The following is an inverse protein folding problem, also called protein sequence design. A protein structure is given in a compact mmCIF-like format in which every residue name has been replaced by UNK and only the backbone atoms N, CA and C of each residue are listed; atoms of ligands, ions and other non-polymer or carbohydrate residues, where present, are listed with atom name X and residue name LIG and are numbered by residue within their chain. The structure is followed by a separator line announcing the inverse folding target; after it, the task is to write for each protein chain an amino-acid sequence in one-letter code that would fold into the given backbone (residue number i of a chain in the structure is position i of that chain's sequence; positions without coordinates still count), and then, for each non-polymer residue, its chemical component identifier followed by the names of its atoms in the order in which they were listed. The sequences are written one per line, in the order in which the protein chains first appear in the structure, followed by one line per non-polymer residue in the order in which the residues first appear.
data_IF_390368683857
#
_entry.id   IF_390368683857
#
_cell.length_a   1.000
_cell.length_b   1.000
_cell.length_c   1.000
_cell.angle_alpha   90.00
_cell.angle_beta   90.00
_cell.angle_gamma   90.00
#
_symmetry.space_group_name_H-M   'P 1'
#
loop_
_entity.id
_entity.type
_entity.pdbx_description
1 polymer ?
#
# COMPACT_ATOMS: atom_id res chain seq x y z
N UNK A 1 -11.38 -17.59 4.99
CA UNK A 1 -12.13 -15.58 5.27
C UNK A 1 -12.34 -15.74 3.26
N UNK A 2 -13.70 -15.21 2.80
CA UNK A 2 -14.12 -14.69 2.08
C UNK A 2 -13.84 -13.43 2.03
N UNK A 3 -13.42 -12.67 0.97
CA UNK A 3 -13.42 -11.35 0.67
C UNK A 3 -14.29 -11.14 -0.74
N UNK A 4 -14.69 -10.14 -0.79
CA UNK A 4 -15.76 -9.42 -1.89
C UNK A 4 -15.61 -8.13 -2.07
N UNK A 5 -15.28 -7.77 -3.25
CA UNK A 5 -15.01 -6.30 -3.56
C UNK A 5 -16.43 -5.29 -3.33
N UNK A 6 -16.06 -3.84 -2.94
CA UNK A 6 -17.08 -2.97 -3.20
C UNK A 6 -17.36 -2.40 -4.16
N UNK A 7 -18.16 -1.47 -4.48
CA UNK A 7 -18.35 -0.14 -5.51
C UNK A 7 -16.98 0.10 -5.43
N UNK A 8 -15.63 0.22 -4.86
CA UNK A 8 -14.87 0.79 -5.04
C UNK A 8 -13.43 -0.22 -4.56
N UNK A 9 -13.12 -1.20 -5.97
CA UNK A 9 -12.89 -2.50 -6.29
C UNK A 9 -11.74 -2.99 -4.98
N UNK A 10 -10.53 -1.99 -4.67
CA UNK A 10 -9.08 -2.18 -3.93
C UNK A 10 -9.86 -1.99 -2.17
N UNK A 11 -11.03 -2.26 -2.42
CA UNK A 11 -11.90 -2.20 -0.61
C UNK A 11 -12.56 -3.07 -0.91
N UNK A 12 -12.46 -4.11 -0.18
CA UNK A 12 -13.08 -5.73 0.54
C UNK A 12 -13.86 -5.62 1.84
N UNK A 13 -14.97 -6.10 1.65
CA UNK A 13 -15.16 -6.42 3.11
C UNK A 13 -14.92 -8.51 3.05
N UNK A 14 -14.41 -8.60 4.59
CA UNK A 14 -14.01 -9.92 4.64
C UNK A 14 -15.17 -10.39 5.43
N UNK A 15 -15.52 -11.46 5.24
CA UNK A 15 -16.33 -12.73 6.16
C UNK A 15 -15.62 -13.57 6.50
N UNK A 16 -15.62 -13.99 8.08
CA UNK A 16 -15.08 -15.32 8.04
C UNK A 16 -15.57 -16.51 8.22
N UNK A 17 -15.33 -17.27 8.08
CA UNK A 17 -16.17 -18.43 8.72
C UNK A 17 -16.53 -19.16 10.11
N UNK A 18 -17.39 -18.73 9.88
CA UNK A 18 -17.68 -19.16 11.54
C UNK A 18 -18.08 -20.68 12.21
N UNK A 19 -17.63 -21.36 12.84
CA UNK A 19 -17.59 -22.42 13.45
C UNK A 19 -18.51 -22.27 14.63
N UNK A 20 -20.02 -22.81 15.25
CA UNK A 20 -21.03 -22.77 16.64
C UNK A 20 -20.94 -23.95 16.81
N UNK A 21 -21.15 -23.95 17.90
CA UNK A 21 -21.59 -25.36 18.46
C UNK A 21 -22.17 -24.42 20.55
N UNK A 22 -22.20 -25.54 21.04
CA UNK A 22 -23.17 -25.44 22.56
C UNK A 22 -22.21 -24.44 23.46
N UNK A 23 -20.91 -23.97 23.32
CA UNK A 23 -20.35 -23.65 24.08
C UNK A 23 -20.03 -22.45 23.55
N UNK A 24 -20.54 -21.99 22.04
CA UNK A 24 -20.61 -20.29 21.30
C UNK A 24 -19.82 -21.01 20.60
N UNK A 25 -19.16 -19.74 19.79
CA UNK A 25 -18.69 -19.67 18.11
C UNK A 25 -16.91 -19.65 18.30
N UNK A 26 -16.76 -20.04 17.52
CA UNK A 26 -15.32 -20.22 16.96
C UNK A 26 -14.58 -19.62 15.63
N UNK A 27 -13.86 -18.45 15.51
CA UNK A 27 -13.21 -18.22 13.76
C UNK A 27 -11.99 -18.32 13.98
N UNK A 28 -11.21 -18.14 12.97
CA UNK A 28 -10.03 -17.22 12.35
C UNK A 28 -10.13 -15.84 12.39
N UNK A 29 -9.84 -14.94 13.20
CA UNK A 29 -10.17 -13.52 12.89
C UNK A 29 -9.35 -12.91 11.67
N UNK A 30 -8.42 -13.06 11.86
CA UNK A 30 -7.67 -13.08 10.55
C UNK A 30 -6.37 -14.28 10.44
N UNK A 31 -6.29 -14.54 9.04
CA UNK A 31 -5.76 -15.78 8.74
C UNK A 31 -4.59 -15.08 7.70
N UNK A 32 -3.27 -14.65 7.44
CA UNK A 32 -2.48 -13.64 6.41
C UNK A 32 -2.33 -14.09 5.53
N UNK A 33 -2.13 -15.68 5.51
CA UNK A 33 -1.63 -16.36 4.50
C UNK A 33 -3.16 -16.29 3.41
N UNK A 34 -3.73 -16.97 3.88
CA UNK A 34 -5.39 -16.83 3.42
C UNK A 34 -5.64 -15.08 2.96
N UNK A 35 -5.48 -14.37 3.59
CA UNK A 35 -6.00 -12.78 3.28
C UNK A 35 -5.24 -12.36 1.78
N UNK A 36 -3.36 -12.48 1.56
CA UNK A 36 -3.24 -12.84 0.77
C UNK A 36 -3.37 -13.85 -0.44
N UNK A 37 -3.48 -14.88 -0.39
CA UNK A 37 -4.29 -15.29 -1.27
C UNK A 37 -5.45 -15.14 -1.98
N UNK A 38 -6.49 -14.67 -1.04
CA UNK A 38 -7.61 -14.16 -1.94
C UNK A 38 -7.35 -12.64 -2.15
N UNK A 39 -6.63 -11.90 -1.77
CA UNK A 39 -6.22 -10.45 -2.44
C UNK A 39 -5.66 -11.37 -3.98
N UNK A 40 -4.71 -11.62 -4.10
CA UNK A 40 -3.83 -12.47 -5.11
C UNK A 40 -5.32 -12.54 -6.12
N UNK A 41 -6.43 -13.66 -6.10
CA UNK A 41 -7.54 -13.87 -6.97
C UNK A 41 -8.49 -13.25 -7.58
N UNK A 42 -8.40 -12.00 -6.61
CA UNK A 42 -9.05 -10.89 -6.62
C UNK A 42 -7.92 -9.44 -7.76
N UNK A 43 -6.91 -10.26 -7.93
CA UNK A 43 -5.64 -9.03 -8.60
C UNK A 43 -5.98 -7.85 -7.89
N UNK A 44 -5.73 -7.44 -6.84
CA UNK A 44 -5.60 -6.51 -5.79
C UNK A 44 -4.05 -6.74 -5.37
N UNK A 45 -3.90 -5.36 -5.16
CA UNK A 45 -2.58 -5.40 -3.91
C UNK A 45 -2.55 -6.17 -2.63
N UNK A 46 -1.06 -6.48 -2.36
CA UNK A 46 -0.45 -7.49 -1.10
C UNK A 46 -0.52 -6.02 -0.36
N UNK A 47 -1.12 -6.14 1.21
CA UNK A 47 -0.28 -4.50 1.58
C UNK A 47 1.28 -5.46 2.17
N UNK A 48 2.02 -4.29 2.84
CA UNK A 48 2.84 -4.63 3.66
C UNK A 48 2.39 -5.52 5.13
N UNK A 49 2.90 -5.86 5.60
CA UNK A 49 2.67 -6.63 7.47
C UNK A 49 1.95 -5.27 7.83
N UNK A 50 1.17 -5.79 8.71
CA UNK A 50 0.47 -5.12 10.24
C UNK A 50 1.32 -4.90 11.15
N UNK A 51 2.10 -3.96 11.65
CA UNK A 51 2.57 -3.39 12.42
C UNK A 51 2.30 -2.56 13.89
N UNK A 52 0.84 -2.28 13.77
CA UNK A 52 0.53 -1.90 14.99
C UNK A 52 -1.38 -2.56 14.83
N UNK A 53 -1.72 -2.46 16.38
CA UNK A 53 -3.24 -2.67 16.37
C UNK A 53 -3.84 -1.59 17.25
N UNK A 54 -4.58 -1.39 17.11
CA UNK A 54 -5.29 -0.07 17.67
C UNK A 54 -6.89 -0.85 18.26
N UNK A 55 -7.36 0.01 19.39
CA UNK A 55 -8.41 -0.40 19.85
C UNK A 55 -9.23 1.04 20.36
N UNK A 56 -10.62 1.17 20.10
CA UNK A 56 -11.21 2.16 20.69
C UNK A 56 -12.31 1.56 20.66
N UNK A 57 -12.95 2.03 21.97
CA UNK A 57 -14.44 2.13 22.84
C UNK A 57 -15.28 3.66 22.66
N UNK A 58 -16.38 3.78 21.69
CA UNK A 58 -17.08 4.73 21.76
C UNK A 58 -18.48 4.28 22.11
N UNK A 59 -19.47 5.63 22.79
CA UNK A 59 -20.82 5.87 23.15
C UNK A 59 -21.32 5.99 21.44
N UNK A 60 -22.93 5.62 21.73
CA UNK A 60 -23.82 5.55 20.24
C UNK A 60 -23.79 7.78 19.94
N UNK A 61 -23.76 7.46 18.61
CA UNK A 61 -23.56 8.55 17.91
C UNK A 61 -22.03 9.32 17.75
N UNK A 62 -21.20 8.68 18.43
CA UNK A 62 -19.53 9.11 18.20
C UNK A 62 -19.24 8.59 16.87
N UNK A 63 -18.97 9.60 16.00
CA UNK A 63 -18.54 9.84 15.12
C UNK A 63 -16.58 10.02 14.85
N UNK A 64 -15.96 9.20 14.34
CA UNK A 64 -14.08 9.60 14.39
C UNK A 64 -14.07 9.17 12.90
N UNK A 65 -13.19 10.11 12.34
CA UNK A 65 -13.07 10.47 11.36
C UNK A 65 -13.47 11.52 10.61
N UNK A 66 -13.25 12.00 9.02
CA UNK A 66 -12.65 11.07 8.19
C UNK A 66 -10.85 10.96 8.14
N UNK A 67 -10.16 10.43 8.10
CA UNK A 67 -8.67 9.83 8.81
C UNK A 67 -8.29 9.52 7.91
N UNK A 68 -6.75 9.76 7.50
CA UNK A 68 -5.45 9.23 6.80
C UNK A 68 -4.13 10.06 6.91
N UNK A 69 -3.24 8.67 6.95
CA UNK A 69 -1.93 9.66 6.73
C UNK A 69 -1.53 9.71 5.22
N UNK A 70 -1.09 11.03 5.74
CA UNK A 70 0.61 10.97 4.40
C UNK A 70 2.01 10.20 4.41
N UNK A 71 2.39 10.29 2.94
CA UNK A 71 3.93 9.62 2.61
C UNK A 71 4.56 10.37 3.65
N UNK A 72 5.52 9.78 4.20
CA UNK A 72 5.99 8.31 3.75
C UNK A 72 5.58 7.34 4.93
N UNK A 73 4.43 7.87 5.83
CA UNK A 73 3.64 6.91 6.62
C UNK A 73 2.17 6.44 6.59
N UNK A 74 2.06 6.79 4.95
CA UNK A 74 0.63 5.99 4.82
C UNK A 74 0.30 4.71 5.25
N UNK A 75 -1.26 4.78 5.91
CA UNK A 75 -1.76 3.87 6.33
C UNK A 75 -2.68 2.99 5.81
N UNK A 76 -2.41 1.51 5.47
CA UNK A 76 -3.72 0.63 5.02
C UNK A 76 -4.48 0.12 6.05
N UNK A 77 -5.35 0.00 6.59
CA UNK A 77 -6.44 -0.27 7.72
C UNK A 77 -7.15 -1.69 7.60
N UNK A 78 -7.14 -2.41 8.33
CA UNK A 78 -8.00 -3.40 8.72
C UNK A 78 -9.02 -3.42 9.81
N UNK A 79 -10.34 -2.85 9.33
CA UNK A 79 -11.13 -2.72 10.51
C UNK A 79 -12.08 -3.82 10.75
N UNK A 80 -12.83 -4.13 12.22
CA UNK A 80 -13.99 -4.52 12.60
C UNK A 80 -14.26 -4.12 14.10
N UNK A 81 -15.68 -4.49 14.06
CA UNK A 81 -16.11 -4.71 15.58
C UNK A 81 -16.12 -5.54 16.34
N UNK A 82 -15.97 -6.03 17.35
CA UNK A 82 -15.91 -6.87 18.03
C UNK A 82 -17.24 -6.99 19.21
N UNK A 83 -17.87 -5.81 19.71
CA UNK A 83 -19.23 -5.49 20.50
C UNK A 83 -19.73 -4.34 20.16
N UNK A 84 -21.11 -4.08 20.06
CA UNK A 84 -21.77 -3.28 19.67
C UNK A 84 -21.80 -3.62 17.91
N UNK A 85 -21.92 -2.21 17.80
CA UNK A 85 -22.08 -1.70 15.60
C UNK A 85 -21.66 -0.58 15.87
N UNK A 86 -21.03 -0.22 14.37
CA UNK A 86 -21.00 0.80 13.91
C UNK A 86 -21.35 0.95 12.15
N UNK A 87 -21.55 2.16 11.66
CA UNK A 87 -21.51 1.82 10.22
C UNK A 87 -19.97 2.60 9.76
N UNK A 88 -19.56 1.96 8.97
CA UNK A 88 -17.96 2.80 8.71
C UNK A 88 -18.16 2.58 7.08
N UNK A 89 -17.44 4.00 7.08
CA UNK A 89 -16.99 4.41 5.83
C UNK A 89 -15.92 5.00 5.26
N UNK A 90 -15.86 4.39 3.97
CA UNK A 90 -14.56 4.70 3.32
C UNK A 90 -14.50 5.60 2.15
N UNK A 91 -13.50 6.51 1.56
CA UNK A 91 -13.48 7.75 1.19
C UNK A 91 -12.57 7.60 -0.06
N UNK A 92 -12.67 7.59 -1.26
CA UNK A 92 -11.00 7.40 -2.43
C UNK A 92 -11.13 8.85 -2.59
N UNK A 93 -9.49 9.49 -1.80
CA UNK A 93 -8.77 10.63 -1.69
C UNK A 93 -7.98 10.26 -3.08
N UNK A 94 -7.65 9.62 -3.61
CA UNK A 94 -6.66 9.57 -4.46
C UNK A 94 -6.55 10.29 -5.60
N UNK A 95 -6.49 11.20 -6.13
CA UNK A 95 -5.80 12.46 -7.38
C UNK A 95 -6.13 11.56 -8.58
N UNK A 96 -6.49 11.39 -9.60
CA UNK A 96 -6.33 10.74 -10.61
C UNK A 96 -7.29 9.16 -10.74
N UNK A 97 -7.37 8.63 -9.34
CA UNK A 97 -8.40 7.55 -9.61
C UNK A 97 -9.96 7.41 -10.26
N UNK A 98 -10.26 6.33 -10.91
CA UNK A 98 -11.50 6.23 -11.20
C UNK A 98 -12.45 6.49 -10.38
N UNK A 99 -12.29 6.50 -9.50
CA UNK A 99 -13.23 6.80 -8.22
C UNK A 99 -13.46 7.86 -7.22
N UNK A 100 -12.55 8.51 -7.42
CA UNK A 100 -11.96 10.01 -6.99
C UNK A 100 -13.21 10.49 -5.99
N UNK A 101 -13.48 10.62 -5.39
CA UNK A 101 -14.16 11.25 -4.68
C UNK A 101 -15.64 10.59 -4.18
N UNK A 102 -15.49 9.08 -4.74
CA UNK A 102 -16.53 8.19 -4.60
C UNK A 102 -15.99 7.61 -2.79
N UNK A 103 -17.31 7.13 -2.13
CA UNK A 103 -17.30 6.52 -1.20
C UNK A 103 -17.77 5.15 -1.16
N UNK A 104 -17.57 3.80 -0.23
CA UNK A 104 -18.66 3.07 0.64
C UNK A 104 -18.98 3.17 2.06
N UNK A 105 -19.69 2.37 2.60
CA UNK A 105 -20.24 1.98 3.84
C UNK A 105 -20.97 1.13 3.99
N UNK A 106 -20.74 0.45 4.96
CA UNK A 106 -20.76 -1.03 5.12
C UNK A 106 -21.10 -0.64 7.41
N UNK A 107 -22.38 -1.76 7.62
CA UNK A 107 -22.17 -1.92 8.56
C UNK A 107 -21.26 -3.07 9.29
N UNK A 108 -20.80 -2.76 10.17
CA UNK A 108 -19.72 -3.55 11.01
C UNK A 108 -20.13 -4.07 12.64
N UNK A 109 -20.50 -5.57 12.94
CA UNK A 109 -21.20 -5.20 14.31
C UNK A 109 -20.54 -6.75 14.90
N UNK A 110 -20.53 -7.15 16.36
CA UNK A 110 -20.04 -8.17 17.02
C UNK A 110 -20.98 -9.30 15.91
N UNK A 111 -22.11 -9.31 15.71
CA UNK A 111 -23.03 -9.73 15.03
C UNK A 111 -22.53 -10.72 13.81
N UNK A 112 -22.40 -9.69 12.99
CA UNK A 112 -22.01 -10.04 11.23
C UNK A 112 -20.14 -10.31 11.03
N UNK A 113 -19.83 -9.82 12.35
CA UNK A 113 -18.37 -10.64 12.49
C UNK A 113 -17.61 -10.01 11.36
N UNK A 114 -17.93 -8.86 10.12
CA UNK A 114 -17.32 -8.59 9.44
C UNK A 114 -16.01 -7.70 9.37
N UNK A 115 -15.23 -7.99 8.60
CA UNK A 115 -14.29 -6.91 8.66
C UNK A 115 -14.10 -6.05 7.16
N UNK A 116 -13.08 -4.83 7.21
CA UNK A 116 -13.32 -3.88 5.90
C UNK A 116 -11.47 -4.01 5.56
N UNK A 117 -10.97 -4.28 4.73
CA UNK A 117 -10.01 -3.28 4.56
C UNK A 117 -9.85 -2.44 3.49
N UNK A 118 -8.81 -1.75 3.90
CA UNK A 118 -9.11 -0.27 3.31
C UNK A 118 -7.38 -0.06 2.73
N UNK A 119 -6.87 -0.02 1.82
CA UNK A 119 -5.63 0.22 1.43
C UNK A 119 -4.81 1.70 1.30
N UNK A 120 -4.11 2.06 1.79
CA UNK A 120 -3.44 3.14 1.71
C UNK A 120 -3.51 3.91 1.03
N UNK A 121 -3.97 5.73 1.28
CA UNK A 121 -4.49 6.21 -0.12
C UNK A 121 -5.98 6.87 0.22
N UNK A 122 -6.93 6.72 1.19
CA UNK A 122 -8.41 6.55 1.68
C UNK A 122 -8.19 7.35 2.58
N UNK A 123 -9.58 7.81 2.73
CA UNK A 123 -9.90 8.41 3.81
C UNK A 123 -10.99 7.72 4.86
N UNK A 124 -10.76 7.32 6.02
CA UNK A 124 -11.87 6.57 6.42
C UNK A 124 -12.40 6.48 7.92
N UNK A 125 -13.50 6.41 8.34
CA UNK A 125 -14.31 6.74 9.65
C UNK A 125 -15.46 5.77 9.99
N UNK A 126 -15.87 5.96 11.10
CA UNK A 126 -17.41 5.37 11.34
C UNK A 126 -18.01 6.28 12.36
N UNK A 127 -19.03 5.67 12.51
CA UNK A 127 -20.10 6.06 13.25
C UNK A 127 -20.66 4.92 14.08
N UNK A 128 -20.40 5.04 15.45
CA UNK A 128 -20.88 3.61 16.42
C UNK A 128 -22.52 4.30 16.44
N UNK A 129 -23.45 3.02 16.22
CA UNK A 129 -24.52 2.60 15.79
C UNK A 129 -25.41 2.35 17.61
N UNK A 130 -24.05 1.70 18.53
CA UNK A 130 -24.76 1.77 19.83
C UNK A 130 -23.77 1.94 20.67
N UNK A 131 -23.97 2.20 22.18
CA UNK A 131 -22.86 2.26 23.17
C UNK A 131 -22.05 1.04 23.28
N UNK A 132 -21.53 1.09 23.99
CA UNK A 132 -19.99 0.53 24.05
C UNK A 132 -19.64 -0.70 22.76
N UNK A 133 -19.81 0.65 22.03
CA UNK A 133 -19.26 0.10 20.78
C UNK A 133 -17.44 -0.30 20.64
N UNK A 134 -17.20 -1.76 20.95
CA UNK A 134 -15.46 -1.85 20.93
C UNK A 134 -15.26 -2.13 19.79
N UNK A 135 -14.16 -0.93 18.38
CA UNK A 135 -13.95 -1.05 17.32
C UNK A 135 -12.37 -1.06 17.25
N UNK A 136 -12.30 -1.93 16.30
CA UNK A 136 -10.26 -2.35 16.54
C UNK A 136 -10.04 -2.25 14.83
N UNK A 137 -8.93 -1.98 15.17
CA UNK A 137 -8.10 -1.94 13.26
C UNK A 137 -6.39 -2.01 13.51
N UNK A 138 -6.23 -2.97 12.66
CA UNK A 138 -4.88 -3.22 12.51
C UNK A 138 -4.48 -2.10 11.03
N UNK A 139 -3.14 -1.67 11.40
CA UNK A 139 -3.03 -0.98 10.27
C UNK A 139 -1.21 -1.32 10.18
N UNK A 140 -1.26 -1.10 8.35
CA UNK A 140 0.52 -1.47 7.77
C UNK A 140 1.44 -0.39 7.88
N UNK A 141 1.40 0.28 8.73
CA UNK A 141 2.88 1.75 9.35
C UNK A 141 2.34 2.12 10.68
N UNK A 142 2.98 2.52 11.48
CA UNK A 142 2.93 3.23 12.96
C UNK A 142 2.21 4.64 12.71
N UNK A 143 1.73 4.82 13.55
CA UNK A 143 1.08 6.65 13.71
C UNK A 143 1.66 7.65 13.90
N UNK A 144 1.92 8.03 12.79
CA UNK A 144 2.83 9.56 12.83
C UNK A 144 1.60 10.91 12.97
N UNK A 145 2.09 11.33 14.32
CA UNK A 145 1.15 12.45 14.38
C UNK A 145 1.24 13.72 13.18
N UNK A 146 2.30 13.50 12.63
CA UNK A 146 2.88 14.79 11.93
C UNK A 146 2.86 14.73 10.26
N UNK A 147 1.90 13.36 10.05
CA UNK A 147 1.95 12.88 9.01
C UNK A 147 -0.24 12.67 9.18
N UNK A 148 -0.52 12.82 9.82
CA UNK A 148 -2.08 12.40 10.03
C UNK A 148 -2.94 13.83 9.67
N UNK A 149 -3.83 13.65 8.52
CA UNK A 149 -4.29 14.47 7.72
C UNK A 149 -6.08 14.06 8.56
N UNK A 150 -6.68 15.03 8.23
CA UNK A 150 -8.33 14.65 8.74
C UNK A 150 -9.11 15.22 7.01
N UNK A 151 -10.02 14.14 6.84
CA UNK A 151 -11.56 14.82 5.51
C UNK A 151 -12.40 15.26 6.83
N UNK A 152 -12.94 16.21 6.33
CA UNK A 152 -14.27 16.59 7.06
C UNK A 152 -15.69 15.60 6.57
N UNK A 153 -16.45 14.68 7.65
CA UNK A 153 -17.33 13.88 7.83
C UNK A 153 -18.28 14.00 6.85
N UNK A 154 -18.78 15.38 6.88
CA UNK A 154 -20.51 15.61 6.26
C UNK A 154 -20.02 17.05 4.85
N UNK A 155 -18.51 16.57 4.20
CA UNK A 155 -18.47 17.15 3.12
C UNK A 155 -19.64 17.24 2.40
N UNK A 156 -20.06 18.60 1.60
CA UNK A 156 -21.32 18.24 0.96
C UNK A 156 -20.74 17.90 -1.01
N UNK A 157 -20.08 17.79 -1.19
CA UNK A 157 -19.44 16.75 -2.34
C UNK A 157 -19.18 15.71 -2.44
N UNK A 158 -19.28 14.82 -1.46
CA UNK A 158 -19.29 13.74 -1.01
C UNK A 158 -20.73 13.31 -0.37
N UNK A 159 -21.43 13.82 -0.48
CA UNK A 159 -22.80 13.59 -0.09
C UNK A 159 -22.88 12.22 0.57
N UNK A 160 -21.83 11.76 1.73
CA UNK A 160 -22.07 10.83 2.57
C UNK A 160 -23.35 10.09 3.13
N UNK A 161 -24.07 9.54 2.95
CA UNK A 161 -24.99 9.32 3.63
C UNK A 161 -24.49 8.25 4.62
N UNK A 162 -24.63 8.25 6.49
CA UNK A 162 -23.92 8.11 7.40
C UNK A 162 -24.41 7.41 8.03
N UNK A 163 -25.85 6.59 7.74
CA UNK A 163 -26.74 5.74 8.14
C UNK A 163 -27.24 6.51 9.63
N UNK A 164 -27.10 7.69 10.35
CA UNK A 164 -27.40 7.73 10.99
C UNK A 164 -28.55 8.62 11.31
N UNK A 165 -29.62 8.97 12.00
CA UNK A 165 -30.12 10.22 11.80
C UNK A 165 -30.29 10.70 12.93
N UNK A 166 -29.29 11.07 13.49
CA UNK A 166 -29.39 11.91 15.27
C UNK A 166 -28.06 12.92 14.62
N UNK A 167 -27.47 13.61 15.37
CA UNK A 167 -26.22 14.78 15.16
C UNK A 167 -24.89 13.69 16.10
N UNK A 168 -23.85 13.90 15.05
CA UNK A 168 -22.80 12.41 15.68
C UNK A 168 -22.02 13.52 16.49
N UNK A 169 -21.59 12.80 17.34
CA UNK A 169 -20.53 13.43 18.88
C UNK A 169 -19.53 13.14 18.47
N UNK A 170 -18.65 14.49 17.63
CA UNK A 170 -17.50 14.74 16.89
C UNK A 170 -16.16 15.28 17.97
N UNK A 171 -14.90 14.65 17.95
CA UNK A 171 -13.93 15.82 18.82
C UNK A 171 -13.66 17.03 18.30
N UNK A 172 -12.74 17.70 18.31
CA UNK A 172 -12.43 19.19 17.65
C UNK A 172 -11.90 18.86 16.80
N UNK A 173 -11.06 17.93 16.23
CA UNK A 173 -10.01 17.59 15.35
C UNK A 173 -11.32 17.22 13.77
N UNK A 174 -11.66 16.64 14.33
CA UNK A 174 -12.97 16.33 13.33
C UNK A 174 -14.45 17.05 12.89
N UNK A 175 -14.48 18.15 13.48
CA UNK A 175 -15.27 19.46 14.04
C UNK A 175 -14.70 20.58 13.28
N UNK A 176 -13.51 20.49 13.00
CA UNK A 176 -12.75 21.63 12.37
C UNK A 176 -12.23 20.91 10.99
N UNK A 177 -11.92 19.76 10.59
CA UNK A 177 -11.41 18.98 9.38
C UNK A 177 -11.53 20.31 7.78
N UNK A 178 -10.67 20.47 6.93
CA UNK A 178 -10.89 20.61 6.18
C UNK A 178 -11.79 20.08 4.94
N UNK A 179 -12.23 20.32 4.18
CA UNK A 179 -12.95 19.98 2.97
C UNK A 179 -12.17 19.34 1.72
N UNK A 180 -12.93 18.86 0.94
CA UNK A 180 -12.23 17.82 0.35
C UNK A 180 -11.16 18.35 -0.95
N UNK A 181 -12.01 20.03 -1.06
CA UNK A 181 -11.03 20.45 -2.00
C UNK A 181 -9.81 21.26 -1.86
N UNK A 182 -10.04 20.80 -0.31
CA UNK A 182 -8.73 21.88 0.43
C UNK A 182 -7.37 20.70 1.42
N UNK A 183 -8.11 19.67 1.40
CA UNK A 183 -7.21 18.34 1.48
C UNK A 183 -5.88 18.14 0.56
N UNK A 184 -5.01 17.81 1.23
CA UNK A 184 -3.92 16.92 0.83
C UNK A 184 -4.10 16.09 -0.07
N UNK A 185 -4.34 15.50 -1.30
CA UNK A 185 -4.83 14.80 -2.11
C UNK A 185 -3.31 13.64 -2.18
N UNK A 186 -3.75 12.29 -2.34
CA UNK A 186 -2.50 11.69 -2.71
C UNK A 186 -2.63 11.19 -3.99
N UNK A 187 -1.60 11.23 -4.64
CA UNK A 187 -1.66 10.32 -6.13
C UNK A 187 -2.35 9.19 -6.49
N UNK A 188 -3.62 8.88 -6.97
CA UNK A 188 -3.29 7.98 -7.63
C UNK A 188 -2.68 7.07 -8.32
N UNK A 189 -1.47 6.44 -8.17
CA UNK A 189 -0.91 5.77 -9.34
C UNK A 189 -0.70 3.69 -9.22
N UNK A 190 -1.50 3.98 -10.51
CA UNK A 190 -1.53 2.09 -10.64
C UNK A 190 -0.17 1.99 -11.34
N UNK A 191 0.42 3.08 -11.56
CA UNK A 191 2.42 3.01 -11.71
C UNK A 191 3.10 3.70 -10.95
N UNK A 192 4.15 3.31 -10.23
CA UNK A 192 4.88 4.23 -9.66
C UNK A 192 6.13 5.06 -10.40
N UNK A 193 6.73 6.12 -10.34
CA UNK A 193 7.47 7.01 -10.37
C UNK A 193 8.60 6.89 -10.04
N UNK A 194 9.40 7.58 -11.22
CA UNK A 194 10.92 7.29 -11.03
C UNK A 194 11.40 7.79 -9.72
N UNK A 195 12.30 7.71 -8.44
CA UNK A 195 12.36 8.15 -7.60
C UNK A 195 14.11 8.37 -7.57
N UNK A 196 14.26 7.89 -8.61
CA UNK A 196 16.20 8.25 -8.68
C UNK A 196 16.88 7.11 -7.65
N UNK A 197 18.30 7.71 -7.26
CA UNK A 197 19.33 6.97 -6.85
C UNK A 197 18.86 6.91 -5.19
N UNK A 198 19.40 6.10 -4.10
CA UNK A 198 19.16 6.26 -2.78
C UNK A 198 20.45 5.88 -2.42
N UNK A 199 21.05 6.58 -1.27
CA UNK A 199 21.96 6.37 -0.33
C UNK A 199 21.74 4.89 0.38
N UNK A 200 22.68 4.16 0.39
CA UNK A 200 22.94 2.90 1.40
C UNK A 200 24.09 3.56 2.55
N UNK A 201 23.48 3.13 3.42
CA UNK A 201 24.34 3.63 4.54
C UNK A 201 25.83 2.56 5.28
N UNK A 202 27.19 2.99 4.69
CA UNK A 202 28.20 2.55 4.82
C UNK A 202 28.21 2.32 6.28
N UNK A 203 28.74 0.86 6.91
CA UNK A 203 29.09 0.93 8.27
C UNK A 203 30.74 0.54 7.88
N UNK A 204 32.04 0.62 8.69
CA UNK A 204 32.77 0.22 8.39
C UNK A 204 34.04 1.38 9.35
N UNK A 205 35.28 0.00 9.32
CA UNK A 205 35.87 0.78 10.01
C UNK A 205 37.43 0.50 9.13
N UNK A 206 39.08 0.53 9.85
CA UNK A 206 40.02 0.57 9.21
C UNK A 206 40.42 -1.20 8.41
N UNK A 207 39.43 -1.89 8.47
CA UNK A 207 39.34 -3.27 8.03
C UNK A 207 38.86 -3.35 6.89
N UNK A 208 37.34 -2.27 6.45
CA UNK A 208 36.88 -2.73 5.23
C UNK A 208 35.42 -1.77 5.68
N UNK A 209 34.59 -2.55 4.35
CA UNK A 209 33.45 -1.84 4.55
C UNK A 209 32.40 -2.75 4.44
N UNK A 210 31.37 -2.73 5.10
CA UNK A 210 29.84 -3.66 4.95
C UNK A 210 28.75 -2.32 5.13
N UNK A 211 27.88 -3.05 4.09
CA UNK A 211 26.35 -2.21 3.51
C UNK A 211 25.75 -3.44 4.28
N UNK A 212 24.52 -2.89 4.87
CA UNK A 212 23.06 -4.15 5.32
C UNK A 212 22.21 -3.41 4.56
N UNK A 213 21.66 -4.28 3.64
CA UNK A 213 20.19 -4.06 2.95
C UNK A 213 19.14 -4.97 3.83
N UNK A 214 18.38 -4.32 3.76
CA UNK A 214 17.50 -4.95 5.32
C UNK A 214 16.33 -4.06 4.82
N UNK A 215 15.08 -4.87 4.82
CA UNK A 215 13.35 -3.96 5.18
C UNK A 215 12.74 -3.73 5.88
N UNK A 216 12.28 -2.28 5.59
CA UNK A 216 12.04 -1.42 6.68
C UNK A 216 13.18 -0.56 6.85
N UNK A 217 14.36 -0.51 6.07
CA UNK A 217 15.20 0.52 6.44
C UNK A 217 15.49 1.18 5.07
N UNK A 218 16.47 0.28 4.00
CA UNK A 218 16.49 0.98 2.34
C UNK A 218 15.48 -0.11 1.61
N UNK A 219 15.15 -1.10 1.98
CA UNK A 219 13.74 -2.09 0.84
C UNK A 219 12.74 -1.52 1.66
N UNK A 220 12.16 -0.88 1.04
CA UNK A 220 10.61 0.14 1.66
C UNK A 220 9.54 -1.47 1.01
N UNK A 221 9.58 -2.62 0.84
CA UNK A 221 8.56 -3.40 -0.02
C UNK A 221 8.64 -4.95 1.32
N UNK A 222 7.89 -5.46 1.32
CA UNK A 222 8.38 -6.87 1.94
C UNK A 222 9.26 -7.75 1.07
N UNK A 223 10.52 -7.93 0.90
CA UNK A 223 11.59 -8.69 0.55
C UNK A 223 11.29 -9.71 0.00
N UNK A 224 10.89 -10.97 -0.90
CA UNK A 224 10.69 -12.07 -0.91
C UNK A 224 11.74 -12.95 -1.75
N UNK A 225 12.42 -12.20 -2.74
CA UNK A 225 13.29 -12.75 -3.29
C UNK A 225 14.86 -11.75 -3.31
N UNK A 226 15.84 -12.14 -3.36
CA UNK A 226 17.49 -12.21 -3.90
C UNK A 226 17.71 -12.82 -4.80
N UNK A 227 18.37 -11.86 -6.67
CA UNK A 227 19.06 -12.82 -6.96
C UNK A 227 20.39 -11.57 -7.32
N UNK A 228 21.02 -12.60 -8.50
CA UNK A 228 22.65 -11.35 -8.75
C UNK A 228 22.67 -11.42 -10.38
N UNK A 229 22.65 -10.93 -11.34
CA UNK A 229 23.16 -10.68 -12.34
C UNK A 229 24.96 -10.59 -12.36
N UNK A 230 25.75 -11.38 -13.36
CA UNK A 230 26.85 -11.61 -13.06
C UNK A 230 27.36 -11.59 -14.97
N UNK A 231 28.60 -11.80 -14.91
CA UNK A 231 29.12 -12.11 -16.29
C UNK A 231 28.51 -11.65 -17.46
N UNK A 232 28.56 -10.44 -17.77
CA UNK A 232 27.40 -9.63 -19.02
C UNK A 232 28.31 -9.26 -19.69
N UNK A 233 28.18 -10.47 -20.98
CA UNK A 233 29.21 -10.01 -22.17
C UNK A 233 29.32 -8.39 -22.69
N UNK A 234 30.10 -7.53 -23.02
CA UNK A 234 30.58 -6.44 -23.88
C UNK A 234 29.60 -6.24 -24.78
N UNK A 235 29.12 -5.09 -24.98
CA UNK A 235 28.06 -4.65 -25.93
C UNK A 235 26.10 -5.54 -25.75
N UNK A 236 26.56 -6.06 -24.69
CA UNK A 236 25.67 -7.01 -24.48
C UNK A 236 24.25 -5.88 -23.95
N UNK A 237 23.14 -5.84 -24.23
CA UNK A 237 21.90 -4.82 -23.29
C UNK A 237 20.78 -6.16 -23.07
N UNK A 238 20.68 -5.69 -21.73
CA UNK A 238 19.12 -6.69 -21.23
C UNK A 238 18.28 -5.93 -20.76
N UNK A 239 17.28 -6.53 -19.99
CA UNK A 239 16.32 -5.42 -18.99
C UNK A 239 14.91 -5.33 -19.59
N UNK A 240 14.85 -5.49 -20.74
CA UNK A 240 13.72 -4.35 -21.59
C UNK A 240 12.55 -5.16 -21.14
N UNK A 241 11.71 -4.83 -20.13
CA UNK A 241 10.60 -5.08 -19.56
C UNK A 241 10.16 -4.25 -18.68
N UNK A 242 8.82 -3.90 -18.60
CA UNK A 242 7.97 -3.81 -17.15
C UNK A 242 7.47 -4.84 -16.22
N UNK A 243 7.48 -4.42 -14.84
CA UNK A 243 6.52 -5.35 -14.66
C UNK A 243 5.30 -4.55 -14.31
N UNK A 244 4.14 -5.25 -14.01
CA UNK A 244 2.90 -5.12 -13.28
C UNK A 244 2.80 -4.64 -12.02
N UNK A 245 3.40 -5.51 -11.00
CA UNK A 245 3.12 -5.30 -9.15
C UNK A 245 4.70 -5.37 -8.76
N UNK A 246 5.78 -6.06 -9.46
CA UNK A 246 6.92 -6.50 -9.08
C UNK A 246 7.29 -4.97 -8.47
N UNK A 247 8.01 -4.11 -7.65
CA UNK A 247 8.85 -3.44 -6.76
C UNK A 247 10.59 -4.13 -6.70
N UNK A 248 11.33 -3.40 -7.55
CA UNK A 248 12.88 -3.99 -6.75
C UNK A 248 13.74 -2.78 -6.11
N UNK A 249 14.72 -3.29 -5.65
CA UNK A 249 16.23 -2.24 -5.67
C UNK A 249 16.74 -2.75 -6.23
N UNK A 250 18.14 -2.44 -7.28
CA UNK A 250 19.23 -2.87 -7.97
C UNK A 250 20.10 -2.05 -6.88
N UNK A 251 21.32 -3.07 -6.99
CA UNK A 251 22.79 -2.48 -6.24
C UNK A 251 23.85 -2.77 -6.95
N UNK A 252 24.32 -2.24 -7.15
CA UNK A 252 25.95 -2.49 -8.23
C UNK A 252 26.48 -2.61 -7.44
N UNK A 253 27.10 -3.75 -6.99
CA UNK A 253 28.44 -4.39 -5.57
C UNK A 253 29.89 -4.43 -6.04
N UNK A 254 29.86 -4.58 -7.62
CA UNK A 254 31.23 -4.50 -8.41
C UNK A 254 30.98 -4.22 -9.99
N UNK A 255 31.84 -3.62 -10.18
CA UNK A 255 32.05 -2.64 -11.45
C UNK A 255 30.85 -1.68 -12.13
N UNK A 256 30.36 -1.88 -13.09
CA UNK A 256 29.47 -0.46 -13.37
C UNK A 256 28.47 -1.00 -14.29
N UNK A 257 26.73 -0.53 -14.31
CA UNK A 257 26.19 -0.34 -15.27
C UNK A 257 25.47 1.11 -15.55
N UNK A 258 24.87 0.88 -17.04
CA UNK A 258 23.79 2.35 -17.10
C UNK A 258 22.61 1.57 -17.19
N UNK A 259 21.53 1.95 -16.34
CA UNK A 259 20.20 1.59 -16.22
C UNK A 259 19.23 2.62 -17.08
N UNK A 260 18.75 2.06 -17.81
CA UNK A 260 17.53 3.18 -18.28
C UNK A 260 16.14 2.89 -17.73
N UNK A 261 15.45 3.97 -17.11
CA UNK A 261 14.28 3.75 -16.48
C UNK A 261 13.00 4.66 -17.15
N UNK A 262 11.94 4.46 -17.99
CA UNK A 262 10.44 5.11 -18.28
C UNK A 262 9.52 4.33 -17.57
N UNK A 263 8.81 5.69 -16.96
CA UNK A 263 7.74 5.52 -16.53
C UNK A 263 6.80 5.77 -17.58
N UNK A 264 6.28 6.02 -18.54
CA UNK A 264 5.48 6.34 -19.31
C UNK A 264 5.35 7.95 -19.87
N UNK A 265 6.31 9.08 -18.92
CA UNK A 265 5.83 9.99 -19.22
C UNK A 265 7.25 10.43 -19.34
N UNK A 266 8.36 10.11 -18.44
CA UNK A 266 9.45 10.66 -18.46
C UNK A 266 10.66 9.02 -18.22
N UNK A 267 11.47 9.57 -19.00
CA UNK A 267 12.80 8.46 -19.85
C UNK A 267 13.78 8.97 -18.71
N UNK A 268 15.05 8.57 -18.26
CA UNK A 268 15.99 8.86 -17.21
C UNK A 268 17.43 7.70 -17.23
N UNK A 269 17.88 7.87 -17.10
CA UNK A 269 19.37 7.59 -17.31
C UNK A 269 20.04 7.18 -15.87
N UNK A 270 20.36 6.38 -15.16
CA UNK A 270 21.17 6.15 -13.97
C UNK A 270 22.53 5.23 -14.26
N UNK A 271 23.54 6.10 -13.82
CA UNK A 271 24.73 5.13 -13.54
C UNK A 271 24.96 4.47 -12.31
N UNK A 272 24.56 3.15 -12.16
CA UNK A 272 24.90 2.33 -11.11
C UNK A 272 27.08 2.07 -11.17
N UNK A 273 27.45 2.31 -10.25
CA UNK A 273 28.79 2.56 -10.67
C UNK A 273 29.19 2.90 -8.76
N UNK A 274 28.39 2.33 -8.07
CA UNK A 274 28.82 2.87 -6.12
C UNK A 274 27.97 1.52 -5.76
N UNK A 275 28.63 0.89 -4.72
CA UNK A 275 27.98 -0.01 -3.95
C UNK A 275 26.95 0.39 -3.13
N UNK A 276 27.89 1.88 -2.65
CA UNK A 276 26.71 3.12 -1.85
C UNK A 276 25.30 3.32 -2.38
N UNK A 277 25.38 3.03 -3.51
CA UNK A 277 24.03 3.25 -4.27
C UNK A 277 22.81 2.82 -4.72
N UNK A 278 21.75 2.65 -4.16
CA UNK A 278 20.68 1.67 -4.72
C UNK A 278 19.65 2.66 -6.22
N UNK A 279 19.00 1.72 -7.01
CA UNK A 279 17.85 2.14 -7.72
C UNK A 279 16.85 1.56 -7.21
N UNK A 280 16.38 2.26 -6.96
CA UNK A 280 14.62 1.41 -6.57
C UNK A 280 13.77 1.66 -7.39
N UNK A 281 13.86 0.69 -8.48
CA UNK A 281 12.66 0.04 -9.75
C UNK A 281 10.81 -0.12 -9.15
N UNK A 282 9.93 0.73 -9.44
CA UNK A 282 8.91 0.48 -9.31
C UNK A 282 8.21 -0.11 -9.69
N UNK A 283 6.68 -0.56 -9.68
CA UNK A 283 5.97 -1.19 -10.43
C UNK A 283 5.73 -0.28 -11.83
N UNK A 284 5.22 -1.08 -13.37
CA UNK A 284 4.93 -0.24 -13.59
C UNK A 284 6.02 0.58 -14.43
N UNK A 285 7.03 0.40 -14.07
CA UNK A 285 8.22 1.07 -14.51
C UNK A 285 9.32 -0.06 -15.90
N UNK A 286 8.93 0.41 -16.88
CA UNK A 286 9.94 0.23 -17.75
C UNK A 286 11.46 0.25 -17.97
N UNK A 287 12.12 -0.95 -17.99
CA UNK A 287 13.58 -0.71 -17.72
C UNK A 287 14.47 -1.45 -18.84
N UNK A 288 15.94 -0.77 -18.97
CA UNK A 288 16.83 -1.30 -19.91
C UNK A 288 18.05 -1.20 -19.46
N UNK A 289 19.20 -2.13 -19.24
CA UNK A 289 20.61 -2.03 -18.60
C UNK A 289 21.46 -2.09 -19.92
N UNK A 290 22.35 -1.81 -19.98
CA UNK A 290 23.67 -1.42 -21.01
C UNK A 290 24.96 -1.11 -20.22
N UNK A 291 25.58 -1.23 -20.88
CA UNK A 291 27.28 -0.61 -20.97
C UNK A 291 27.56 -1.00 -19.77
N UNK A 292 27.56 -2.73 -19.31
CA UNK A 292 27.86 -3.44 -18.27
C UNK A 292 29.61 -3.26 -18.50
N UNK A 293 30.51 -2.81 -17.20
CA UNK A 293 31.67 -3.18 -17.00
C UNK A 293 32.10 -4.92 -16.88
N UNK A 294 33.21 -5.08 -17.53
CA UNK A 294 33.68 -6.85 -17.49
C UNK A 294 33.48 -7.33 -16.20
N UNK A 295 33.74 -6.26 -15.14
CA UNK A 295 33.69 -7.38 -13.57
C UNK A 295 32.19 -6.65 -12.69
N UNK A 296 31.13 -6.17 -13.81
CA UNK A 296 30.13 -5.74 -12.72
C UNK A 296 28.94 -7.15 -12.72
N UNK A 297 28.63 -6.81 -12.06
CA UNK A 297 28.00 -7.41 -10.39
C UNK A 297 26.54 -6.79 -9.82
N UNK A 298 25.46 -6.56 -10.25
CA UNK A 298 24.29 -6.28 -9.99
C UNK A 298 23.72 -7.91 -8.67
N UNK A 299 23.14 -6.87 -7.64
CA UNK A 299 21.96 -7.48 -6.41
C UNK A 299 20.98 -7.00 -6.88
N UNK A 300 19.83 -7.57 -6.92
CA UNK A 300 18.73 -7.22 -7.12
C UNK A 300 17.71 -7.53 -5.88
N UNK A 301 17.36 -6.72 -5.22
CA UNK A 301 15.95 -7.50 -4.04
C UNK A 301 14.49 -7.25 -4.56
N UNK A 302 13.78 -8.18 -4.62
CA UNK A 302 12.33 -8.30 -5.12
C UNK A 302 11.44 -8.20 -3.95
N UNK A 303 10.24 -7.52 -4.20
CA UNK A 303 8.61 -7.54 -3.60
C UNK A 303 8.17 -8.77 -3.75
N UNK A 304 8.41 -9.51 -4.85
CA UNK A 304 7.85 -10.70 -5.28
C UNK A 304 8.63 -12.08 -6.18
N UNK A 305 8.07 -13.21 -5.76
CA UNK A 305 8.44 -14.52 -6.33
C UNK A 305 8.82 -14.41 -8.28
N UNK A 306 9.51 -15.34 -8.59
CA UNK A 306 9.55 -15.40 -9.93
C UNK A 306 8.23 -15.51 -10.21
N UNK A 307 7.40 -14.68 -11.16
CA UNK A 307 5.88 -15.38 -11.85
C UNK A 307 5.95 -14.20 -13.60
N UNK A 308 6.08 -15.17 -14.59
CA UNK A 308 6.18 -14.71 -15.79
C UNK A 308 4.85 -13.93 -16.01
N UNK A 309 3.38 -13.81 -15.90
CA UNK A 309 2.42 -13.32 -16.23
C UNK A 309 2.82 -12.09 -15.40
N UNK A 310 3.48 -11.86 -14.76
CA UNK A 310 4.05 -10.23 -14.15
C UNK A 310 4.51 -9.54 -15.21
N UNK A 311 5.24 -9.93 -16.12
CA UNK A 311 5.99 -9.17 -17.47
C UNK A 311 5.33 -8.63 -18.21
N UNK A 312 5.84 -7.44 -18.38
CA UNK A 312 5.72 -6.77 -19.85
C UNK A 312 6.71 -6.46 -20.87
N UNK A 313 6.65 -7.56 -21.84
CA UNK A 313 7.61 -7.60 -22.54
C UNK A 313 7.57 -7.30 -23.67
N UNK A 314 6.77 -6.00 -24.20
CA UNK A 314 6.57 -5.32 -25.13
C UNK A 314 6.23 -4.04 -24.67
N UNK A 315 7.08 -3.55 -25.14
CA UNK A 315 7.00 -1.77 -25.31
C UNK A 315 6.10 -0.89 -25.51
N UNK A 316 5.62 -1.44 -26.47
CA UNK A 316 4.08 -0.67 -26.78
C UNK A 316 2.84 -1.25 -25.97
N UNK A 317 2.75 -2.19 -25.75
CA UNK A 317 1.75 -2.62 -24.49
C UNK A 317 2.21 -2.21 -23.17
N UNK A 318 3.70 -1.93 -22.77
CA UNK A 318 3.77 -0.93 -21.71
C UNK A 318 3.01 0.20 -21.89
N UNK A 319 3.48 1.34 -23.03
CA UNK A 319 2.95 2.68 -23.04
C UNK A 319 1.25 2.43 -23.51
N UNK A 320 0.76 1.95 -23.62
CA UNK A 320 -0.51 1.73 -23.77
C UNK A 320 -1.10 1.28 -22.19
N UNK A 321 -0.55 0.72 -21.23
CA UNK A 321 -1.31 0.80 -19.91
C UNK A 321 -0.74 1.74 -18.98
N UNK A 322 0.06 2.74 -19.26
CA UNK A 322 1.04 4.02 -18.49
C UNK A 322 0.13 5.00 -18.66
N UNK A 323 -0.24 5.22 -20.16
CA UNK A 323 -0.95 6.37 -20.70
C UNK A 323 -2.46 5.89 -20.65
N UNK A 324 -3.20 5.20 -19.67
CA UNK A 324 -4.84 5.36 -19.93
C UNK A 324 -5.11 5.70 -18.31
#
# INVERSE_FOLDING_TARGET
MKLTQTDIPEIVVIEPRVFADERGWFFESFNEEQFHCELKNLQLEIPPSFVQDNHSLSRKGVLRGLHYQLPPYAQGKLVRVIHGAAYDVVVDIREGSPTFGRWVGHHLSAENKKMIWIPAGFAHGFVALEDDTHFLYKTTDFYNKESEACLRWDDPSLGIDWQFNEEPILNEKDSIAPLMDKIIKLPYTKSEKINGLIDIKVIGDTRGSLIAVQQGSNIHFNLKRAYYIFDTKSGVSRGFHAHKTLRQLVVCVAGSCRIVLDDGKIREDFWLNSPTKGLPIGNMIWREMHDFSADCVLIVFASEEYNEADYIRSYQDFKKMVNK
#
